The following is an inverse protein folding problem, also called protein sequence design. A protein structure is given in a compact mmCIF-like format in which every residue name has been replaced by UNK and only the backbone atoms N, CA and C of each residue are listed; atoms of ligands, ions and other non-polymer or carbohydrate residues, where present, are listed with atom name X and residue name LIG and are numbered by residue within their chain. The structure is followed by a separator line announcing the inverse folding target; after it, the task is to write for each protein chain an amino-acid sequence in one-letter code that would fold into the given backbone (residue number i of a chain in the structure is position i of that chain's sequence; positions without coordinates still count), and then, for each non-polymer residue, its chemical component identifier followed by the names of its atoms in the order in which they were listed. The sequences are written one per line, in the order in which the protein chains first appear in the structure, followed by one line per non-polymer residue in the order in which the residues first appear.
data_IF_568414963911
#
_entry.id   IF_568414963911
#
_cell.length_a   1.000
_cell.length_b   1.000
_cell.length_c   1.000
_cell.angle_alpha   90.00
_cell.angle_beta   90.00
_cell.angle_gamma   90.00
#
_symmetry.space_group_name_H-M   'P 1'
#
loop_
_entity.id
_entity.type
_entity.pdbx_description
1 polymer ?
#
# COMPACT_ATOMS: atom_id res chain seq x y z
N UNK A 1 20.11 -35.43 0.44
CA UNK A 1 21.08 -35.29 1.43
C UNK A 1 21.20 -33.77 2.42
N UNK A 2 19.85 -33.38 2.92
CA UNK A 2 19.36 -32.38 3.20
C UNK A 2 18.67 -31.98 4.63
N UNK A 3 17.99 -33.38 4.56
CA UNK A 3 16.67 -33.82 5.96
C UNK A 3 17.70 -34.15 7.14
N UNK A 4 18.82 -34.97 6.54
CA UNK A 4 19.36 -35.52 7.98
C UNK A 4 20.28 -34.58 9.01
N UNK A 5 20.80 -33.65 8.67
CA UNK A 5 21.28 -32.35 9.69
C UNK A 5 20.03 -31.96 10.25
N UNK A 6 18.75 -31.61 9.37
CA UNK A 6 17.47 -30.69 9.97
C UNK A 6 16.81 -31.76 11.22
N UNK A 7 16.76 -33.03 11.17
CA UNK A 7 16.67 -34.28 12.04
C UNK A 7 17.58 -34.26 13.36
N UNK A 8 18.66 -33.66 13.08
CA UNK A 8 19.58 -34.40 14.50
C UNK A 8 19.65 -32.90 15.10
N UNK A 9 19.30 -31.47 14.66
CA UNK A 9 19.01 -29.92 14.81
C UNK A 9 17.88 -30.12 15.92
N UNK A 10 17.10 -31.10 15.33
CA UNK A 10 16.06 -31.04 16.18
C UNK A 10 15.71 -31.64 17.60
N UNK A 11 16.55 -33.11 17.53
CA UNK A 11 16.68 -34.09 18.29
C UNK A 11 18.06 -33.60 19.62
N UNK A 12 18.32 -32.14 19.51
CA UNK A 12 19.30 -31.54 19.52
C UNK A 12 18.72 -30.58 20.66
N UNK A 13 17.31 -30.15 20.10
CA UNK A 13 16.16 -29.15 21.10
C UNK A 13 16.01 -27.85 20.85
N UNK A 14 16.69 -27.90 19.01
CA UNK A 14 16.26 -26.54 18.46
C UNK A 14 15.04 -26.84 17.82
N UNK A 15 13.79 -25.96 18.17
CA UNK A 15 12.76 -25.85 17.77
C UNK A 15 12.49 -25.76 16.23
N UNK A 16 12.16 -26.57 15.07
CA UNK A 16 11.96 -26.62 13.92
C UNK A 16 11.15 -25.10 13.38
N UNK A 17 10.65 -24.38 14.39
CA UNK A 17 10.16 -23.06 13.76
C UNK A 17 11.38 -21.69 13.87
N UNK A 18 12.62 -22.65 14.79
CA UNK A 18 13.94 -21.64 14.80
C UNK A 18 14.81 -21.62 13.38
N UNK A 19 14.72 -22.54 12.63
CA UNK A 19 15.39 -22.65 11.15
C UNK A 19 14.80 -21.60 10.98
N UNK A 20 15.35 -20.56 10.49
CA UNK A 20 15.07 -19.86 9.27
C UNK A 20 16.04 -19.89 8.24
N UNK A 21 15.45 -20.68 7.42
CA UNK A 21 16.49 -20.23 6.12
C UNK A 21 16.44 -18.87 5.36
N UNK A 22 17.75 -18.46 6.02
CA UNK A 22 18.14 -16.92 4.97
C UNK A 22 18.13 -17.40 4.38
N UNK A 23 17.70 -16.35 3.05
CA UNK A 23 17.61 -16.72 1.66
C UNK A 23 18.87 -15.52 1.30
N UNK A 24 20.03 -16.27 1.03
CA UNK A 24 21.84 -15.72 0.43
C UNK A 24 21.36 -14.13 -0.28
N UNK A 25 21.52 -13.44 0.31
CA UNK A 25 22.30 -12.43 0.06
C UNK A 25 21.35 -10.76 0.71
N UNK A 26 20.23 -10.85 1.20
CA UNK A 26 19.64 -9.77 2.08
C UNK A 26 19.72 -9.53 3.51
N UNK A 27 20.67 -8.78 3.74
CA UNK A 27 20.86 -8.42 5.10
C UNK A 27 19.94 -7.53 5.21
N UNK A 28 19.04 -8.03 6.26
CA UNK A 28 17.78 -7.68 7.34
C UNK A 28 18.10 -6.15 7.36
N UNK A 29 17.50 -4.98 6.72
CA UNK A 29 17.52 -3.67 7.25
C UNK A 29 16.66 -3.86 8.55
N UNK A 30 17.49 -3.00 9.67
CA UNK A 30 17.15 -3.46 11.19
C UNK A 30 15.84 -2.37 11.37
N UNK A 31 14.57 -2.83 11.26
CA UNK A 31 13.17 -2.24 11.12
C UNK A 31 12.98 -1.33 12.19
N UNK A 32 13.10 -0.62 12.44
CA UNK A 32 12.46 0.32 14.27
C UNK A 32 11.24 0.12 13.86
N UNK A 33 10.88 -0.93 14.92
CA UNK A 33 9.27 -1.19 15.12
C UNK A 33 8.56 0.09 15.95
N UNK A 34 7.87 0.40 15.06
CA UNK A 34 7.14 1.77 15.79
C UNK A 34 5.63 0.64 16.05
N UNK A 35 5.37 0.38 17.26
CA UNK A 35 4.34 -0.59 17.34
C UNK A 35 3.07 -0.23 16.42
N UNK A 36 2.62 -0.91 15.77
CA UNK A 36 1.60 -0.88 14.86
C UNK A 36 0.30 -0.70 15.41
N UNK A 37 -0.39 0.39 15.43
CA UNK A 37 -1.86 -0.30 15.82
C UNK A 37 -2.95 -1.04 15.07
N UNK A 38 -2.45 -2.11 15.28
CA UNK A 38 -3.55 -2.60 14.19
C UNK A 38 -4.91 -2.41 13.88
N UNK A 39 -5.76 -2.06 15.17
CA UNK A 39 -7.16 -1.43 15.56
C UNK A 39 -7.04 -0.30 14.44
N UNK A 40 -6.69 0.56 14.90
CA UNK A 40 -6.75 1.65 14.07
C UNK A 40 -6.44 1.40 12.58
N UNK A 41 -5.35 0.53 12.38
CA UNK A 41 -5.10 0.44 10.29
C UNK A 41 -6.57 -0.11 10.01
N UNK A 42 -7.28 -1.35 10.71
CA UNK A 42 -8.17 -1.82 10.38
C UNK A 42 -9.43 -1.02 9.97
N UNK A 43 -9.62 -0.11 10.96
CA UNK A 43 -10.47 0.70 10.91
C UNK A 43 -10.40 2.15 9.61
N UNK A 44 -9.03 2.04 9.36
CA UNK A 44 -8.76 3.43 8.59
C UNK A 44 -9.08 2.51 6.58
N UNK A 45 -8.72 1.42 6.40
CA UNK A 45 -8.79 0.30 5.59
C UNK A 45 -10.14 0.29 5.62
N UNK A 46 -11.60 0.07 6.50
CA UNK A 46 -12.33 -0.16 6.52
C UNK A 46 -13.36 1.39 5.94
N UNK A 47 -12.93 2.44 5.95
CA UNK A 47 -13.39 3.25 6.33
C UNK A 47 -13.11 3.69 4.67
N UNK A 48 -11.66 3.23 3.93
CA UNK A 48 -11.34 3.71 3.12
C UNK A 48 -12.51 2.78 1.67
N UNK A 49 -12.40 1.59 2.22
CA UNK A 49 -13.48 0.49 1.49
C UNK A 49 -14.37 0.60 1.52
N UNK A 50 -15.15 1.46 2.27
CA UNK A 50 -16.30 2.36 2.75
C UNK A 50 -16.92 3.48 1.23
N UNK A 51 -15.48 4.47 1.23
CA UNK A 51 -15.68 5.70 0.35
C UNK A 51 -15.21 5.02 -1.62
N UNK A 52 -14.68 3.95 -1.31
CA UNK A 52 -14.34 3.42 -2.56
C UNK A 52 -15.88 2.85 -3.29
N UNK A 53 -16.54 2.24 -2.69
CA UNK A 53 -17.77 1.50 -2.53
C UNK A 53 -18.41 2.57 -3.01
N UNK A 54 -18.73 3.87 -2.54
CA UNK A 54 -19.87 4.36 -2.70
C UNK A 54 -19.24 5.13 -3.84
N UNK A 55 -18.16 5.45 -4.11
CA UNK A 55 -17.33 6.25 -5.58
C UNK A 55 -18.05 5.24 -6.44
N UNK A 56 -17.71 4.11 -6.45
CA UNK A 56 -17.91 3.38 -7.67
C UNK A 56 -19.91 3.02 -8.34
N UNK A 57 -19.93 2.81 -6.93
CA UNK A 57 -21.86 3.15 -6.84
C UNK A 57 -22.49 4.16 -7.87
N UNK A 58 -21.69 5.60 -6.95
CA UNK A 58 -22.88 6.63 -7.66
C UNK A 58 -21.94 6.84 -8.79
N UNK A 59 -20.92 6.57 -9.35
CA UNK A 59 -20.62 6.43 -11.15
C UNK A 59 -21.26 5.92 -12.07
N UNK A 60 -21.66 4.80 -11.78
CA UNK A 60 -22.71 3.78 -12.28
C UNK A 60 -23.89 4.42 -12.05
N UNK A 61 -24.33 4.64 -11.16
CA UNK A 61 -25.83 5.51 -10.86
C UNK A 61 -26.29 6.75 -11.39
N UNK A 62 -25.33 7.61 -11.26
CA UNK A 62 -25.63 9.09 -12.14
C UNK A 62 -25.52 8.45 -13.25
N UNK A 63 -24.79 8.04 -14.42
CA UNK A 63 -24.06 7.37 -15.80
C UNK A 63 -25.75 6.82 -16.23
N UNK A 64 -26.37 6.18 -15.41
CA UNK A 64 -27.79 5.46 -15.88
C UNK A 64 -29.03 6.04 -15.65
N UNK A 65 -29.19 7.29 -14.83
CA UNK A 65 -30.09 7.81 -14.33
C UNK A 65 -30.76 8.91 -15.37
N UNK A 66 -31.52 9.14 -15.85
CA UNK A 66 -32.59 10.26 -16.90
C UNK A 66 -32.76 11.25 -16.33
N UNK A 67 -32.58 12.66 -16.75
CA UNK A 67 -33.04 14.03 -16.28
C UNK A 67 -34.21 13.90 -16.73
N UNK A 68 -35.27 13.66 -16.29
CA UNK A 68 -36.59 13.91 -17.21
C UNK A 68 -37.79 14.84 -15.83
N UNK A 69 -37.19 14.74 -14.85
CA UNK A 69 -38.03 15.66 -14.12
C UNK A 69 -37.22 16.70 -12.77
N UNK A 70 -37.50 17.32 -12.06
CA UNK A 70 -37.35 18.32 -10.88
C UNK A 70 -36.03 17.39 -9.44
N UNK A 71 -37.09 15.95 -9.29
CA UNK A 71 -36.40 15.42 -8.61
C UNK A 71 -35.64 14.57 -9.46
N UNK A 72 -35.49 14.21 -10.05
CA UNK A 72 -34.29 12.85 -10.80
C UNK A 72 -33.06 13.96 -10.89
N UNK A 73 -33.54 15.99 -10.82
CA UNK A 73 -32.10 16.27 -10.86
C UNK A 73 -31.73 16.91 -9.09
N UNK A 74 -32.56 16.90 -8.25
CA UNK A 74 -32.12 17.12 -6.90
C UNK A 74 -31.55 15.75 -6.77
N UNK A 75 -31.88 14.56 -7.13
CA UNK A 75 -31.55 13.24 -6.73
C UNK A 75 -30.34 13.36 -7.30
N UNK A 76 -29.84 13.43 -8.66
CA UNK A 76 -28.46 12.92 -9.17
C UNK A 76 -27.33 14.56 -8.56
N UNK A 77 -28.52 15.72 -8.03
CA UNK A 77 -27.25 16.43 -7.75
C UNK A 77 -26.53 16.44 -6.67
N UNK A 78 -27.58 15.63 -5.50
CA UNK A 78 -27.26 15.49 -4.16
C UNK A 78 -26.02 14.35 -4.29
N UNK A 79 -26.42 12.97 -4.88
CA UNK A 79 -25.52 11.79 -5.51
C UNK A 79 -23.98 12.33 -5.98
N UNK A 80 -23.78 13.51 -6.88
CA UNK A 80 -22.98 13.95 -7.69
C UNK A 80 -21.95 14.40 -6.33
N UNK A 81 -22.65 15.49 -5.45
CA UNK A 81 -22.13 15.73 -3.83
C UNK A 81 -21.41 14.67 -3.32
N UNK A 82 -21.82 13.55 -2.76
CA UNK A 82 -21.44 12.37 -1.99
C UNK A 82 -19.95 11.81 -3.21
N UNK A 83 -20.65 11.89 -4.15
CA UNK A 83 -19.44 11.43 -5.45
C UNK A 83 -17.95 12.38 -5.11
N UNK A 84 -18.05 13.39 -5.45
CA UNK A 84 -16.83 14.29 -5.39
C UNK A 84 -16.51 13.94 -3.78
N UNK A 85 -17.24 14.29 -2.94
CA UNK A 85 -16.95 13.99 -1.59
C UNK A 85 -15.61 12.67 -1.40
N UNK A 86 -16.58 11.54 -1.83
CA UNK A 86 -15.37 10.22 -1.55
C UNK A 86 -14.78 10.45 -2.28
N UNK A 87 -14.59 10.86 -3.79
CA UNK A 87 -12.96 11.34 -4.76
C UNK A 87 -12.13 11.47 -3.94
N UNK A 88 -12.42 13.22 -3.52
CA UNK A 88 -11.70 13.45 -2.95
C UNK A 88 -11.07 13.41 -1.51
N UNK A 89 -11.98 12.64 -0.90
CA UNK A 89 -11.15 12.21 0.55
C UNK A 89 -10.18 10.50 -0.22
N UNK A 90 -11.07 10.14 -0.81
CA UNK A 90 -9.74 8.82 -1.31
C UNK A 90 -8.63 9.26 -2.46
N UNK A 91 -8.18 10.29 -3.05
CA UNK A 91 -7.17 11.04 -3.47
C UNK A 91 -6.69 11.53 -2.42
N UNK A 92 -6.49 12.19 -1.47
CA UNK A 92 -6.03 12.64 -0.51
C UNK A 92 -5.27 11.63 0.85
N UNK A 93 -6.32 10.58 0.74
CA UNK A 93 -5.18 9.58 1.60
C UNK A 93 -4.66 8.70 0.27
N UNK A 94 -4.92 8.29 -0.60
CA UNK A 94 -4.00 7.68 -1.40
C UNK A 94 -2.77 8.73 -2.10
N UNK A 95 -2.67 9.55 -2.06
CA UNK A 95 -2.16 10.98 -2.29
C UNK A 95 -0.93 10.68 -0.80
N UNK A 96 -1.32 10.79 0.39
CA UNK A 96 -0.42 10.58 1.66
C UNK A 96 -0.03 9.60 1.27
N UNK A 97 -0.71 8.14 1.88
CA UNK A 97 -0.15 6.71 1.40
C UNK A 97 0.91 6.35 0.41
N UNK A 98 0.47 6.90 -0.53
CA UNK A 98 1.82 6.96 -1.70
C UNK A 98 3.10 7.68 -1.72
N UNK A 99 2.80 8.80 -0.96
CA UNK A 99 3.96 10.12 -0.55
C UNK A 99 5.23 9.25 0.57
N UNK A 100 4.09 8.92 1.13
CA UNK A 100 5.34 8.46 2.23
C UNK A 100 5.24 6.86 2.38
N UNK A 101 5.02 6.01 0.97
CA UNK A 101 5.65 4.55 0.75
C UNK A 101 6.76 5.04 -0.03
N UNK A 102 6.79 6.07 -0.99
CA UNK A 102 7.65 6.38 -1.90
C UNK A 102 8.88 7.27 -0.75
N UNK A 103 8.88 7.86 0.07
CA UNK A 103 9.55 8.19 0.93
C UNK A 103 10.69 7.43 1.56
N UNK A 104 9.95 6.60 2.49
CA UNK A 104 9.84 5.31 3.03
C UNK A 104 11.18 4.19 1.86
N UNK A 105 10.70 4.04 0.75
CA UNK A 105 11.73 3.82 -0.10
C UNK A 105 12.95 4.29 -0.42
N UNK A 106 12.71 5.19 -0.90
CA UNK A 106 14.09 6.13 -0.80
C UNK A 106 14.78 6.16 0.04
N UNK A 107 14.57 6.51 1.48
CA UNK A 107 15.48 6.10 2.53
C UNK A 107 16.36 4.80 2.72
N UNK A 108 14.94 3.56 2.18
CA UNK A 108 15.29 2.26 2.08
C UNK A 108 16.64 1.87 1.40
N UNK A 109 16.28 2.68 0.05
CA UNK A 109 17.26 2.52 -1.43
C UNK A 109 18.40 3.51 -0.69
N UNK A 110 19.00 4.20 -0.43
CA UNK A 110 19.78 5.04 0.19
C UNK A 110 20.82 4.28 1.43
N UNK A 111 20.19 3.29 2.17
CA UNK A 111 20.53 2.56 3.04
C UNK A 111 21.23 1.39 3.06
N UNK A 112 21.13 0.68 1.54
CA UNK A 112 21.49 -0.27 1.45
C UNK A 112 22.39 0.31 -0.40
N UNK A 113 22.43 1.61 -0.72
CA UNK A 113 23.07 1.99 -2.42
C UNK A 113 24.48 0.98 -2.18
N UNK A 114 25.21 0.98 -2.18
CA UNK A 114 26.10 0.29 -2.05
C UNK A 114 26.17 -1.41 -1.71
N UNK A 115 25.62 -1.72 -1.72
CA UNK A 115 24.94 -3.27 -1.20
C UNK A 115 24.64 -3.76 -2.61
N UNK A 116 24.11 -3.01 -3.32
CA UNK A 116 23.17 -3.31 -4.57
C UNK A 116 23.97 -3.15 -5.57
N UNK A 117 23.37 -4.00 -6.84
CA UNK A 117 24.20 -3.30 -8.23
C UNK A 117 24.03 -2.07 -8.89
N UNK A 118 24.25 -1.21 -10.09
CA UNK A 118 24.19 -0.32 -10.35
C UNK A 118 23.32 -0.22 -10.66
N UNK A 119 23.28 -1.19 -11.82
CA UNK A 119 21.66 -1.23 -12.60
C UNK A 119 19.67 -1.46 -11.82
N UNK A 120 20.57 -2.10 -10.64
CA UNK A 120 19.48 -2.01 -9.72
C UNK A 120 19.21 -0.80 -9.22
N UNK A 121 20.49 -0.42 -8.80
CA UNK A 121 19.54 1.04 -7.88
C UNK A 121 19.59 1.91 -8.81
N UNK A 122 19.97 2.05 -10.09
CA UNK A 122 19.58 2.97 -11.43
C UNK A 122 17.93 2.69 -11.30
N UNK A 123 17.33 1.64 -11.47
CA UNK A 123 16.48 1.24 -12.01
C UNK A 123 15.37 1.78 -10.71
N UNK A 124 15.83 1.43 -9.36
CA UNK A 124 15.02 1.75 -8.26
C UNK A 124 14.64 3.65 -8.16
N UNK A 125 15.62 4.23 -8.53
CA UNK A 125 15.63 5.52 -8.22
C UNK A 125 14.64 5.94 -9.34
N UNK A 126 14.92 5.53 -10.68
CA UNK A 126 14.17 5.84 -11.67
C UNK A 126 12.33 5.99 -11.36
N UNK A 127 12.08 4.79 -10.53
CA UNK A 127 10.87 4.61 -10.16
C UNK A 127 10.36 5.44 -9.09
N UNK A 128 11.38 5.70 -8.12
CA UNK A 128 11.13 6.68 -7.46
C UNK A 128 11.16 7.96 -7.51
N UNK A 129 11.90 8.51 -8.55
CA UNK A 129 11.35 9.61 -9.32
C UNK A 129 10.45 9.92 -9.84
N UNK A 130 9.93 8.98 -10.58
CA UNK A 130 8.39 8.83 -11.45
C UNK A 130 7.23 8.32 -10.54
N UNK A 131 7.57 8.09 -9.16
CA UNK A 131 6.39 8.60 -8.25
C UNK A 131 6.46 9.63 -7.57
N UNK A 132 7.69 10.42 -6.86
CA UNK A 132 7.16 11.48 -6.86
C UNK A 132 6.91 12.34 -7.71
N UNK A 133 7.04 12.40 -8.94
CA UNK A 133 7.10 13.58 -10.25
C UNK A 133 5.41 13.08 -10.49
N UNK A 134 5.14 11.92 -10.19
CA UNK A 134 3.25 11.70 -10.42
C UNK A 134 2.53 12.22 -9.55
N UNK A 135 2.78 12.36 -8.22
CA UNK A 135 2.46 12.59 -6.94
C UNK A 135 2.10 14.50 -7.21
N UNK A 136 3.16 15.38 -7.56
CA UNK A 136 3.42 16.86 -8.54
C UNK A 136 2.31 17.32 -8.59
N UNK A 137 1.78 16.73 -10.01
CA UNK A 137 1.22 16.66 -11.42
C UNK A 137 -0.39 16.29 -10.94
#
# INVERSE_FOLDING_TARGET
MSSENLDKAISNGISAVDISVSLLGSQSLQQVSIPLNESALINYNTELNSLANVRDYLVTFITQLLITTSNSIILQSSSLVQLTQATNQLTRNTLMLVSNRCYELSVALNAIFEKISYEDAQSASNQLFQCASNLLN
#
